data_IF_349452628852
#
_entry.id   IF_349452628852
#
_cell.length_a   1.000
_cell.length_b   1.000
_cell.length_c   1.000
_cell.angle_alpha   90.00
_cell.angle_beta   90.00
_cell.angle_gamma   90.00
#
_symmetry.space_group_name_H-M   'P 1'
#
loop_
_entity.id
_entity.type
_entity.pdbx_description
1 polymer ?
#
# COMPACT_ATOMS: atom_id res chain seq x y z
N UNK A 1 7.56 6.19 12.07
CA UNK A 1 6.67 6.55 12.77
C UNK A 1 7.66 6.00 14.32
N UNK A 2 7.38 7.07 15.72
CA UNK A 2 7.91 6.28 16.11
C UNK A 2 7.06 5.44 17.48
N UNK A 3 7.69 5.15 18.11
CA UNK A 3 6.73 3.96 19.22
C UNK A 3 7.44 3.84 20.43
N UNK A 4 7.87 5.01 20.87
CA UNK A 4 8.60 4.86 22.36
C UNK A 4 8.49 3.94 23.70
N UNK A 5 7.69 3.51 23.56
CA UNK A 5 6.88 3.07 24.48
C UNK A 5 7.39 1.07 24.60
N UNK A 6 8.07 0.85 23.64
CA UNK A 6 8.07 -0.65 23.98
C UNK A 6 9.30 -1.20 22.83
N UNK A 7 9.80 -2.52 23.31
CA UNK A 7 11.18 -2.34 22.83
C UNK A 7 11.39 -2.72 21.36
N UNK A 8 12.26 -3.06 20.59
CA UNK A 8 12.46 -3.40 19.18
C UNK A 8 12.36 -5.09 19.03
N UNK A 9 12.42 -5.13 20.00
CA UNK A 9 12.02 -7.47 19.90
C UNK A 9 10.44 -7.23 19.61
N UNK A 10 9.61 -6.53 20.55
CA UNK A 10 8.25 -6.62 20.73
C UNK A 10 7.92 -5.82 19.70
N UNK A 11 8.18 -4.59 19.25
CA UNK A 11 8.04 -3.86 17.73
C UNK A 11 8.01 -4.99 16.38
N UNK A 12 9.40 -5.82 16.37
CA UNK A 12 8.99 -6.82 15.60
C UNK A 12 8.03 -7.64 15.64
N UNK A 13 7.60 -8.35 16.86
CA UNK A 13 6.97 -9.49 17.13
C UNK A 13 5.46 -9.16 16.52
N UNK A 14 5.20 -7.76 17.26
CA UNK A 14 3.72 -7.22 16.76
C UNK A 14 3.63 -6.69 15.30
N UNK A 15 4.66 -6.46 14.72
CA UNK A 15 4.27 -6.32 13.46
C UNK A 15 4.59 -7.23 12.30
N UNK A 16 5.34 -8.53 12.76
CA UNK A 16 4.94 -9.43 12.06
C UNK A 16 3.76 -10.49 12.52
N UNK A 17 3.13 -10.56 13.15
CA UNK A 17 2.08 -10.60 13.62
C UNK A 17 0.85 -9.97 12.68
N UNK A 18 0.77 -8.36 12.62
CA UNK A 18 0.11 -7.76 11.80
C UNK A 18 -0.08 -8.11 10.14
N UNK A 19 1.47 -8.28 10.07
CA UNK A 19 1.81 -8.64 8.45
C UNK A 19 1.22 -9.54 8.10
N UNK A 20 1.23 -10.71 8.89
CA UNK A 20 0.54 -12.04 8.82
C UNK A 20 -0.82 -11.96 8.39
N UNK A 21 -1.71 -10.98 9.49
CA UNK A 21 -2.84 -10.68 9.06
C UNK A 21 -3.19 -9.54 7.75
N UNK A 22 -2.46 -8.73 7.63
CA UNK A 22 -2.91 -7.50 6.60
C UNK A 22 -2.67 -8.52 4.99
N UNK A 23 -1.66 -9.10 4.79
CA UNK A 23 -0.99 -9.79 3.83
C UNK A 23 -1.72 -11.21 3.70
N UNK A 24 -2.78 -11.62 3.59
CA UNK A 24 -3.25 -12.99 3.63
C UNK A 24 -3.61 -13.59 2.42
N UNK A 25 -3.59 -12.68 1.17
CA UNK A 25 -3.47 -13.19 0.04
C UNK A 25 -2.84 -13.81 -0.44
N UNK A 26 -2.83 -15.28 -1.55
CA UNK A 26 -1.65 -16.08 -1.92
C UNK A 26 -1.02 -15.19 -2.81
N UNK A 27 -1.13 -14.00 -3.34
CA UNK A 27 -0.36 -13.05 -3.67
C UNK A 27 0.49 -12.43 -3.01
N UNK A 28 -0.04 -12.23 -1.49
CA UNK A 28 0.80 -11.51 -0.94
C UNK A 28 1.70 -12.36 0.59
N UNK A 29 2.91 -12.36 0.40
CA UNK A 29 3.27 -12.78 1.15
C UNK A 29 4.59 -12.39 1.62
N UNK A 30 4.95 -12.85 2.98
CA UNK A 30 6.07 -12.03 3.61
C UNK A 30 7.68 -12.68 3.45
N UNK A 31 8.36 -12.18 2.50
CA UNK A 31 9.53 -13.34 2.11
C UNK A 31 10.49 -12.78 2.41
N UNK A 32 11.05 -11.89 3.47
CA UNK A 32 12.13 -11.44 4.06
C UNK A 32 11.74 -11.53 5.58
N UNK A 33 12.46 -12.35 6.60
CA UNK A 33 12.06 -11.89 7.86
C UNK A 33 13.47 -11.80 8.76
N UNK A 34 13.89 -10.85 9.29
CA UNK A 34 15.34 -10.67 9.61
C UNK A 34 15.29 -10.07 10.86
N UNK A 35 15.36 -10.58 11.95
CA UNK A 35 14.77 -10.49 13.48
C UNK A 35 16.19 -9.37 14.13
N UNK A 36 17.13 -9.84 14.14
CA UNK A 36 18.80 -9.16 14.43
C UNK A 36 18.94 -7.57 13.75
N UNK A 37 18.72 -7.90 12.40
CA UNK A 37 18.25 -6.48 11.78
C UNK A 37 17.32 -6.03 11.39
N UNK A 38 16.09 -6.27 12.40
CA UNK A 38 14.72 -5.74 12.74
C UNK A 38 14.13 -5.49 10.78
N UNK A 39 14.09 -6.55 10.17
CA UNK A 39 13.63 -6.14 8.69
C UNK A 39 12.34 -6.90 8.65
N UNK A 40 11.54 -6.75 8.06
CA UNK A 40 10.25 -7.61 7.57
C UNK A 40 10.11 -7.15 6.21
N UNK A 41 9.85 -8.19 5.19
CA UNK A 41 9.30 -7.66 3.80
C UNK A 41 8.94 -9.21 3.22
N UNK A 42 7.86 -7.99 1.88
CA UNK A 42 7.33 -9.05 1.17
C UNK A 42 6.91 -8.26 -0.07
N UNK A 43 5.56 -9.00 -0.26
CA UNK A 43 5.14 -8.40 -1.75
C UNK A 43 3.21 -8.52 -1.26
N UNK A 44 3.33 -7.32 -2.00
CA UNK A 44 0.92 -7.21 -1.77
C UNK A 44 0.93 -7.00 -3.45
N UNK A 45 -0.15 -7.29 -3.25
CA UNK A 45 -1.18 -7.58 -4.23
C UNK A 45 -2.50 -6.04 -3.67
N UNK A 46 -3.18 -5.30 -4.34
CA UNK A 46 -4.23 -4.47 -3.92
C UNK A 46 -4.60 -3.93 -5.33
N UNK A 47 -6.24 -4.43 -5.60
CA UNK A 47 -7.09 -3.88 -6.17
C UNK A 47 -7.67 -2.13 -5.47
N UNK A 48 -6.95 -1.29 -6.22
CA UNK A 48 -7.47 0.05 -5.94
C UNK A 48 -8.80 0.47 -6.30
N UNK A 49 -10.02 0.84 -6.00
CA UNK A 49 -11.53 1.07 -6.05
C UNK A 49 -11.15 2.76 -6.21
N UNK A 50 -11.58 3.59 -7.45
CA UNK A 50 -11.39 4.49 -7.49
C UNK A 50 -12.60 5.22 -8.13
N UNK A 51 -13.47 6.56 -7.78
CA UNK A 51 -15.04 6.94 -8.18
C UNK A 51 -14.68 8.19 -9.28
N UNK A 52 -14.92 7.71 -10.25
CA UNK A 52 -15.01 8.85 -11.62
C UNK A 52 -16.19 9.37 -11.95
N UNK A 53 -16.54 10.84 -12.08
CA UNK A 53 -17.86 11.07 -12.21
C UNK A 53 -18.21 10.89 -14.15
N UNK A 54 -19.48 10.28 -13.96
CA UNK A 54 -19.90 9.82 -15.52
C UNK A 54 -20.27 11.16 -15.97
N UNK A 55 -20.75 11.93 -15.84
CA UNK A 55 -20.67 12.94 -16.17
C UNK A 55 -20.47 14.50 -14.79
N UNK A 56 -20.89 15.84 -15.59
CA UNK A 56 -20.80 16.96 -14.86
C UNK A 56 -21.40 17.19 -13.45
N UNK A 57 -22.59 16.31 -13.67
CA UNK A 57 -23.63 16.31 -12.39
C UNK A 57 -23.89 14.78 -12.31
N UNK A 58 -22.93 14.08 -12.22
CA UNK A 58 -23.89 12.44 -12.08
C UNK A 58 -23.55 11.68 -11.14
N UNK A 59 -24.21 10.78 -11.12
CA UNK A 59 -23.81 9.32 -10.08
C UNK A 59 -22.43 9.32 -10.22
N UNK A 60 -21.38 8.58 -9.85
CA UNK A 60 -20.04 8.21 -9.71
C UNK A 60 -20.12 6.49 -10.13
N UNK A 61 -19.04 6.55 -10.96
CA UNK A 61 -18.88 5.45 -11.33
C UNK A 61 -17.82 4.88 -10.66
N UNK A 62 -17.73 3.58 -10.13
CA UNK A 62 -16.51 2.80 -9.88
C UNK A 62 -15.76 2.01 -10.84
N UNK A 63 -14.34 2.67 -10.51
CA UNK A 63 -13.14 1.92 -11.39
C UNK A 63 -12.24 1.03 -10.33
N UNK A 64 -11.56 0.09 -11.17
CA UNK A 64 -10.25 -0.75 -10.52
C UNK A 64 -9.11 -0.66 -10.91
N UNK A 65 -8.21 -0.53 -10.30
CA UNK A 65 -6.68 -0.72 -10.84
C UNK A 65 -6.04 -2.05 -9.87
N UNK A 66 -4.94 -2.95 -10.46
CA UNK A 66 -5.03 -4.08 -9.44
C UNK A 66 -3.71 -4.05 -9.64
N UNK A 67 -3.17 -3.42 -8.12
CA UNK A 67 -1.53 -3.04 -7.83
C UNK A 67 -0.93 -3.90 -7.47
N UNK A 68 0.76 -4.61 -8.01
CA UNK A 68 1.35 -5.46 -7.03
C UNK A 68 2.81 -4.26 -6.63
N UNK A 69 3.28 -4.73 -5.85
CA UNK A 69 4.31 -4.05 -4.94
C UNK A 69 5.18 -4.84 -4.42
N UNK A 70 6.12 -4.38 -3.47
CA UNK A 70 7.44 -4.60 -3.28
C UNK A 70 7.11 -3.69 -1.60
N UNK A 71 7.23 -4.25 -0.42
CA UNK A 71 7.34 -3.68 0.91
C UNK A 71 8.18 -4.01 1.78
N UNK A 72 8.78 -3.34 2.67
CA UNK A 72 9.88 -3.35 3.12
C UNK A 72 9.66 -2.64 4.72
N UNK A 73 9.50 -3.11 5.56
CA UNK A 73 9.46 -2.20 6.97
C UNK A 73 10.60 -2.78 8.19
N UNK A 74 11.37 -1.39 8.18
CA UNK A 74 12.32 -1.50 8.62
C UNK A 74 12.42 -0.94 10.25
N UNK A 75 12.52 -1.44 11.51
CA UNK A 75 12.54 -1.25 12.68
C UNK A 75 13.78 -0.74 13.70
N UNK A 76 13.95 0.19 14.20
CA UNK A 76 15.10 0.33 14.97
C UNK A 76 14.89 0.35 16.41
N UNK A 77 15.33 1.09 17.56
CA UNK A 77 14.81 1.28 18.48
C UNK A 77 14.00 2.57 18.67
N UNK A 78 12.52 2.22 19.36
CA UNK A 78 11.71 3.02 19.09
C UNK A 78 11.12 3.70 18.34
N UNK A 79 11.73 3.52 16.71
CA UNK A 79 10.77 3.33 15.73
C UNK A 79 10.77 2.75 14.83
N UNK A 80 9.51 3.01 13.97
CA UNK A 80 9.58 2.14 12.51
C UNK A 80 9.37 2.31 10.85
N UNK A 81 9.92 2.62 9.92
CA UNK A 81 9.49 2.69 8.37
C UNK A 81 9.11 2.11 7.66
N UNK A 82 7.85 2.05 7.41
CA UNK A 82 7.24 1.25 6.19
C UNK A 82 7.95 2.19 4.46
N UNK A 83 8.30 1.09 3.83
CA UNK A 83 8.32 1.59 2.16
C UNK A 83 7.63 0.71 1.52
N UNK A 84 7.45 1.15 0.05
CA UNK A 84 6.89 0.41 -0.68
C UNK A 84 7.52 0.70 -1.82
N UNK A 85 8.02 -0.05 -2.56
CA UNK A 85 8.58 0.27 -4.12
C UNK A 85 8.63 -1.18 -4.83
N UNK A 86 8.76 -0.89 -6.52
CA UNK A 86 8.24 -1.43 -7.66
C UNK A 86 7.26 -2.19 -7.59
N UNK A 87 5.97 -0.79 -7.80
CA UNK A 87 4.73 -0.44 -7.84
C UNK A 87 4.25 -0.64 -9.10
N UNK A 88 3.90 -1.83 -9.44
CA UNK A 88 3.60 -2.72 -11.22
C UNK A 88 1.78 -2.14 -10.98
N UNK A 89 1.56 -1.91 -12.33
CA UNK A 89 0.25 -2.39 -12.69
C UNK A 89 -0.22 -3.18 -13.89
N UNK A 90 -1.00 -4.38 -13.30
CA UNK A 90 -1.13 -5.71 -14.08
C UNK A 90 -2.01 -5.56 -14.97
N UNK A 91 -3.04 -4.18 -15.49
CA UNK A 91 -3.37 -4.55 -16.87
C UNK A 91 -2.38 -4.23 -18.03
N UNK A 92 -1.16 -3.93 -17.91
CA UNK A 92 -0.33 -3.34 -18.64
C UNK A 92 0.53 -4.61 -19.25
N UNK A 93 0.55 -5.45 -20.53
CA UNK A 93 1.40 -5.84 -20.96
C UNK A 93 2.61 -6.22 -20.58
N UNK A 94 3.52 -5.20 -19.76
CA UNK A 94 4.77 -5.26 -19.20
C UNK A 94 4.64 -4.07 -17.95
N UNK A 95 5.37 -4.26 -17.31
CA UNK A 95 6.13 -4.12 -15.93
C UNK A 95 6.26 -2.36 -16.02
N UNK A 96 4.68 -1.52 -15.53
CA UNK A 96 5.19 -0.41 -15.65
C UNK A 96 5.69 0.11 -14.23
N UNK A 97 6.47 0.89 -13.76
CA UNK A 97 6.75 1.69 -12.54
C UNK A 97 5.61 2.56 -11.91
N UNK A 98 5.02 2.94 -11.19
CA UNK A 98 3.70 3.65 -11.06
C UNK A 98 4.72 4.73 -10.54
N UNK A 99 5.64 4.58 -9.37
CA UNK A 99 6.12 5.63 -8.16
C UNK A 99 6.66 7.10 -9.20
N UNK A 100 7.51 6.64 -10.43
CA UNK A 100 8.26 7.16 -11.32
C UNK A 100 7.43 8.51 -12.21
N UNK A 101 5.88 8.01 -12.53
CA UNK A 101 5.88 8.59 -13.73
C UNK A 101 4.71 9.78 -13.45
N UNK A 102 4.56 11.14 -13.81
CA UNK A 102 4.14 12.15 -13.80
C UNK A 102 2.75 11.99 -14.74
N UNK A 103 2.16 11.21 -15.90
CA UNK A 103 1.44 10.74 -16.96
C UNK A 103 1.25 9.48 -16.56
N UNK A 104 -0.27 9.28 -17.41
CA UNK A 104 -0.29 7.71 -17.30
C UNK A 104 0.42 7.25 -18.43
N UNK A 105 0.82 5.77 -18.21
CA UNK A 105 1.52 5.20 -18.84
C UNK A 105 1.09 4.48 -20.25
N UNK A 106 -0.40 4.85 -20.17
CA UNK A 106 -1.50 3.83 -21.37
C UNK A 106 -2.08 5.18 -21.95
N UNK A 107 -3.52 5.09 -22.95
CA UNK A 107 -4.35 5.30 -23.48
C UNK A 107 -5.33 4.87 -23.79
N UNK A 108 -6.31 5.12 -23.44
CA UNK A 108 -7.55 4.11 -23.96
C UNK A 108 -7.86 4.55 -24.96
N UNK A 109 -8.16 3.75 -26.14
CA UNK A 109 -8.70 3.87 -27.49
C UNK A 109 -10.65 4.41 -27.36
N UNK A 110 -10.68 5.72 -28.06
CA UNK A 110 -11.87 6.55 -28.10
C UNK A 110 -11.74 7.04 -26.45
N UNK A 111 -10.84 7.44 -25.76
CA UNK A 111 -11.24 8.52 -24.66
C UNK A 111 -10.32 9.62 -24.64
N UNK A 112 -10.77 10.62 -24.32
CA UNK A 112 -10.04 12.07 -24.37
C UNK A 112 -8.58 11.68 -23.58
N UNK A 113 -7.81 11.89 -23.84
CA UNK A 113 -6.60 12.18 -22.72
C UNK A 113 -6.76 12.66 -21.56
N UNK A 114 -7.10 13.64 -21.09
CA UNK A 114 -6.98 14.25 -20.41
C UNK A 114 -8.32 13.10 -19.84
N UNK A 115 -9.25 12.85 -19.77
CA UNK A 115 -10.25 11.82 -18.77
C UNK A 115 -8.93 10.75 -18.52
N UNK A 116 -8.15 10.09 -19.21
CA UNK A 116 -6.61 9.48 -19.01
C UNK A 116 -5.96 9.69 -17.84
N UNK A 117 -5.69 10.70 -18.24
CA UNK A 117 -4.84 11.37 -17.12
C UNK A 117 -5.58 11.22 -15.58
N UNK A 118 -6.73 12.24 -15.87
CA UNK A 118 -7.61 12.34 -14.39
C UNK A 118 -7.78 11.06 -13.62
N UNK A 119 -8.14 9.95 -14.46
CA UNK A 119 -8.43 8.60 -13.91
C UNK A 119 -6.84 8.18 -13.21
N UNK A 120 -6.11 8.41 -14.09
CA UNK A 120 -4.85 8.08 -13.61
C UNK A 120 -4.36 9.01 -12.16
N UNK A 121 -4.31 9.80 -12.31
CA UNK A 121 -4.30 10.25 -10.77
C UNK A 121 -5.37 9.96 -9.97
N UNK A 122 -6.52 10.24 -9.64
CA UNK A 122 -7.52 9.18 -9.12
C UNK A 122 -6.73 8.01 -8.35
N UNK A 123 -6.52 7.50 -9.21
CA UNK A 123 -5.75 5.93 -9.03
C UNK A 123 -4.63 5.61 -7.99
N UNK A 124 -3.53 6.88 -8.37
CA UNK A 124 -2.38 7.00 -7.50
C UNK A 124 -2.95 7.69 -6.06
N UNK A 125 -3.87 8.89 -5.66
CA UNK A 125 -4.50 9.35 -4.72
C UNK A 125 -4.77 7.90 -3.50
N UNK A 126 -5.46 6.98 -4.62
CA UNK A 126 -6.60 5.99 -3.61
C UNK A 126 -5.74 5.14 -2.81
N UNK A 127 -4.30 5.05 -4.07
CA UNK A 127 -3.29 4.41 -3.30
C UNK A 127 -2.07 4.36 -2.40
N UNK A 128 -2.27 5.91 -2.23
CA UNK A 128 -1.21 6.50 -1.46
C UNK A 128 -1.88 6.45 -0.27
N UNK A 129 -3.86 6.92 -0.16
CA UNK A 129 -4.46 6.46 0.78
C UNK A 129 -4.83 5.44 1.59
N UNK A 130 -4.62 4.34 0.43
CA UNK A 130 -4.48 2.69 1.02
C UNK A 130 -3.55 2.58 2.10
N UNK A 131 -1.88 2.84 1.41
CA UNK A 131 -0.83 2.95 1.87
C UNK A 131 -0.88 3.61 3.56
N UNK A 132 -1.72 4.84 3.55
CA UNK A 132 -1.77 5.65 4.55
C UNK A 132 -2.34 4.46 5.86
N UNK A 133 -3.16 3.98 5.15
CA UNK A 133 -4.52 3.55 6.36
C UNK A 133 -3.38 2.46 6.82
N UNK A 134 -2.84 1.40 5.84
CA UNK A 134 -2.41 0.38 6.51
C UNK A 134 -1.31 0.58 7.81
N UNK A 135 -0.28 2.22 7.54
CA UNK A 135 0.59 2.49 8.48
C UNK A 135 -0.23 2.64 9.84
N UNK A 136 -1.64 3.14 9.79
CA UNK A 136 -2.52 4.08 11.00
C UNK A 136 -2.80 2.36 11.25
N UNK A 137 -3.08 1.41 10.94
CA UNK A 137 -3.70 0.27 11.13
C UNK A 137 -2.41 -0.61 12.48
N UNK A 138 -1.25 -0.54 11.53
CA UNK A 138 -0.18 -0.80 12.07
C UNK A 138 0.18 0.33 13.40
N UNK A 139 -0.02 1.00 13.16
CA UNK A 139 0.34 2.27 14.38
C UNK A 139 -0.21 1.88 15.57
N UNK A 140 -2.05 1.76 15.42
CA UNK A 140 -2.86 0.99 16.18
C UNK A 140 -2.54 -0.03 16.90
N UNK A 141 -2.10 -1.03 16.19
CA UNK A 141 -1.56 -2.68 16.46
C UNK A 141 -0.39 -2.42 17.56
N UNK A 142 0.20 -1.02 17.39
CA UNK A 142 1.14 -0.77 18.20
C UNK A 142 1.62 0.05 19.53
N UNK A 143 0.37 0.82 19.32
CA UNK A 143 0.17 1.74 20.52
C UNK A 143 -0.86 0.77 21.57
N UNK A 144 -1.50 0.20 21.02
CA UNK A 144 -2.88 -0.71 22.00
C UNK A 144 -1.82 -1.51 22.94
N UNK A 145 -1.36 -0.98 24.30
CA UNK A 145 -1.70 -1.52 25.73
C UNK A 145 -2.35 -0.52 26.85
N UNK A 146 -2.77 -2.10 27.08
CA UNK A 146 -3.96 -1.86 27.66
C UNK A 146 -5.40 -1.18 27.80
N UNK A 147 -6.41 -2.77 27.17
CA UNK A 147 -7.76 -2.56 27.42
C UNK A 147 -7.56 -4.21 27.89
N UNK A 148 -7.29 -4.88 28.74
CA UNK A 148 -7.20 -6.03 29.30
C UNK A 148 -8.37 -5.87 30.67
N UNK A 149 -9.57 -5.98 29.95
CA UNK A 149 -10.71 -6.33 31.43
C UNK A 149 -11.53 -6.86 30.17
#
# INVERSE_FOLDING_TARGET
MKVDSISKNEIFDKTLIWCSKSFTDSKSAINVKERDGGIIGGKAYYQSLYKVPKKKDSTMGVIFNNYYFDWLIEIKEGKLRFSATNILLKELNSDYIVSTKAKAPFEVWLQPKSKTELDWKLSKEYFIKNLDRLMASLNDDLVLKKTDW
#
